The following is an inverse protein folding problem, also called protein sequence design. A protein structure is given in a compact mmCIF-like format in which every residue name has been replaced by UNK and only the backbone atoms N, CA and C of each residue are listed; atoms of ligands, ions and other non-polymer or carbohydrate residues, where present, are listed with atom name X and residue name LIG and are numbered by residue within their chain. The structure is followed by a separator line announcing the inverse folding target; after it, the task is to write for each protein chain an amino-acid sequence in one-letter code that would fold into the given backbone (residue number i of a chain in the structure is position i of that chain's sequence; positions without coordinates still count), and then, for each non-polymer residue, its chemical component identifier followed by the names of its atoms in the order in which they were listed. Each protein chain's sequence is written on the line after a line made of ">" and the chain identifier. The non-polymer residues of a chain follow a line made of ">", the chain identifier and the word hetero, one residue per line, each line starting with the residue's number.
data_IF_097964243783
#
_entry.id   IF_097964243783
#
_cell.length_a   1.000
_cell.length_b   1.000
_cell.length_c   1.000
_cell.angle_alpha   90.00
_cell.angle_beta   90.00
_cell.angle_gamma   90.00
#
_symmetry.space_group_name_H-M   'P 1'
#
loop_
_entity.id
_entity.type
_entity.pdbx_description
1 polymer ?
#
# COMPACT_ATOMS: atom_id res chain seq x y z
N UNK A 1 -6.27 -10.87 40.74
CA UNK A 1 -6.54 -12.23 39.58
C UNK A 1 -7.45 -12.02 38.83
N UNK A 2 -8.06 -12.31 37.41
CA UNK A 2 -7.21 -12.91 36.67
C UNK A 2 -6.77 -11.75 35.38
N UNK A 3 -5.92 -11.45 35.04
CA UNK A 3 -5.25 -11.23 34.24
C UNK A 3 -5.15 -11.81 32.80
N UNK A 4 -6.33 -12.48 32.11
CA UNK A 4 -5.97 -13.42 30.78
C UNK A 4 -7.32 -13.56 29.80
N UNK A 5 -7.51 -12.29 29.45
CA UNK A 5 -7.88 -11.88 27.72
C UNK A 5 -7.15 -11.10 27.03
N UNK A 6 -5.50 -11.13 26.91
CA UNK A 6 -4.62 -10.31 25.99
C UNK A 6 -4.02 -10.91 25.22
N UNK A 7 -4.05 -12.45 25.01
CA UNK A 7 -3.31 -13.71 24.44
C UNK A 7 -4.30 -13.78 22.97
N UNK A 8 -4.18 -13.12 22.05
CA UNK A 8 -4.58 -13.73 20.96
C UNK A 8 -4.28 -12.51 19.43
N UNK A 9 -2.96 -12.34 19.27
CA UNK A 9 -1.97 -11.70 18.51
C UNK A 9 -0.81 -12.02 18.45
N UNK A 10 -0.42 -13.24 17.86
CA UNK A 10 0.87 -14.10 17.68
C UNK A 10 1.39 -13.78 16.79
N UNK A 11 2.61 -12.61 17.06
CA UNK A 11 4.06 -12.75 16.48
C UNK A 11 3.90 -13.25 14.93
N UNK A 12 4.41 -12.25 14.17
CA UNK A 12 4.65 -12.01 13.20
C UNK A 12 5.39 -10.99 12.56
N UNK A 13 6.75 -10.94 13.56
CA UNK A 13 7.61 -9.97 13.51
C UNK A 13 9.38 -10.30 12.92
N UNK A 14 9.07 -9.66 11.60
CA UNK A 14 9.80 -10.11 10.51
C UNK A 14 10.05 -8.72 9.75
N UNK A 15 11.02 -7.38 10.02
CA UNK A 15 11.01 -6.63 9.15
C UNK A 15 9.92 -5.15 9.43
N UNK A 16 9.90 -4.77 10.02
CA UNK A 16 9.02 -3.27 10.61
C UNK A 16 9.95 -1.95 10.39
N UNK A 17 10.40 -2.06 8.72
CA UNK A 17 10.91 -0.02 8.40
C UNK A 17 9.84 0.68 8.86
N UNK A 18 11.00 1.36 10.11
CA UNK A 18 10.17 3.05 10.23
C UNK A 18 9.66 4.04 9.16
N UNK A 19 8.82 3.99 8.12
CA UNK A 19 8.32 5.29 7.19
C UNK A 19 8.87 6.50 8.09
N UNK A 20 9.54 7.27 7.74
CA UNK A 20 10.16 8.51 7.94
C UNK A 20 8.86 9.61 8.23
N UNK A 21 8.95 10.69 8.91
CA UNK A 21 7.76 11.73 8.73
C UNK A 21 7.38 12.58 7.28
N UNK A 22 8.59 12.47 6.61
CA UNK A 22 8.31 13.09 5.22
C UNK A 22 8.03 11.93 4.06
N UNK A 23 8.19 10.67 4.37
CA UNK A 23 7.64 9.54 4.24
C UNK A 23 6.19 9.25 4.31
N UNK A 24 6.11 9.36 5.03
CA UNK A 24 4.22 9.71 5.45
C UNK A 24 3.13 10.92 5.34
N UNK A 25 3.98 12.19 5.19
CA UNK A 25 3.28 13.16 4.68
C UNK A 25 3.46 12.85 3.29
N UNK A 26 4.30 12.09 2.11
CA UNK A 26 4.15 12.12 0.92
C UNK A 26 3.07 10.63 0.83
N UNK A 27 3.25 9.80 1.47
CA UNK A 27 1.90 9.12 1.55
C UNK A 27 0.62 9.20 2.05
N UNK A 28 0.74 9.83 2.98
CA UNK A 28 -0.98 10.87 2.78
C UNK A 28 -1.24 11.68 1.77
N UNK A 29 -0.76 12.14 0.60
CA UNK A 29 -0.53 12.95 -0.16
C UNK A 29 -1.04 11.90 -1.42
N UNK A 30 -1.07 10.68 -1.38
CA UNK A 30 -1.24 9.68 -2.47
C UNK A 30 -2.67 9.23 -1.95
N UNK A 31 -2.77 9.38 -0.29
CA UNK A 31 -4.51 9.45 -0.05
C UNK A 31 -5.25 9.84 -0.46
N UNK A 32 -4.62 10.92 -0.68
CA UNK A 32 -5.19 12.61 -1.08
C UNK A 32 -6.01 12.35 -2.54
N UNK A 33 -5.21 12.37 -3.38
CA UNK A 33 -5.12 12.38 -4.57
C UNK A 33 -6.00 11.23 -4.80
N UNK A 34 -5.60 9.91 -5.04
CA UNK A 34 -6.53 8.63 -4.74
C UNK A 34 -8.05 8.99 -4.17
N UNK A 35 -8.49 9.39 -3.03
CA UNK A 35 -9.67 9.73 -2.92
C UNK A 35 -10.52 11.09 -3.97
N UNK A 36 -9.23 11.96 -4.36
CA UNK A 36 -10.29 13.01 -5.23
C UNK A 36 -10.09 12.07 -7.04
N UNK A 37 -9.38 11.25 -7.36
CA UNK A 37 -9.17 10.70 -8.53
C UNK A 37 -10.72 9.60 -8.73
N UNK A 38 -10.89 8.71 -7.05
CA UNK A 38 -12.20 8.06 -6.91
C UNK A 38 -13.12 8.72 -7.22
N UNK A 39 -13.72 9.92 -6.55
CA UNK A 39 -14.76 11.08 -7.09
C UNK A 39 -14.69 11.34 -8.26
N UNK A 40 -13.49 11.66 -8.88
CA UNK A 40 -13.90 11.99 -10.51
C UNK A 40 -14.31 10.42 -11.38
N UNK A 41 -14.05 9.65 -11.12
CA UNK A 41 -14.18 8.53 -11.59
C UNK A 41 -15.91 8.24 -11.78
N UNK A 42 -16.05 7.73 -13.10
CA UNK A 42 -17.58 7.20 -13.54
C UNK A 42 -17.54 5.95 -12.85
N UNK A 43 -18.96 5.59 -12.40
CA UNK A 43 -18.86 4.24 -11.57
C UNK A 43 -18.64 3.46 -13.10
N UNK A 44 -17.38 2.84 -13.10
CA UNK A 44 -17.15 2.33 -14.22
C UNK A 44 -16.89 0.96 -14.29
N UNK A 45 -17.63 -0.02 -14.44
CA UNK A 45 -17.37 -1.65 -15.05
C UNK A 45 -15.43 -1.88 -15.02
N UNK A 46 -15.09 -1.26 -15.05
CA UNK A 46 -13.28 -1.38 -15.26
C UNK A 46 -12.93 -2.55 -14.49
N UNK A 47 -12.26 -3.42 -15.22
CA UNK A 47 -11.79 -4.55 -14.90
C UNK A 47 -10.23 -4.27 -15.20
N UNK A 48 -9.60 -4.23 -13.53
CA UNK A 48 -8.24 -3.83 -13.60
C UNK A 48 -7.17 -5.27 -13.11
N UNK A 49 -6.08 -5.03 -13.41
CA UNK A 49 -4.89 -6.08 -12.96
C UNK A 49 -4.93 -5.87 -11.68
N UNK A 50 -5.14 -6.67 -10.35
CA UNK A 50 -5.56 -6.16 -9.04
C UNK A 50 -4.41 -7.04 -8.12
N UNK A 51 -3.45 -6.57 -7.61
CA UNK A 51 -2.83 -7.35 -6.38
C UNK A 51 -3.14 -8.11 -5.37
N UNK A 52 -3.37 -9.08 -4.56
CA UNK A 52 -3.85 -9.59 -3.96
C UNK A 52 -3.80 -8.68 -2.89
N UNK A 53 -4.88 -8.90 -1.71
CA UNK A 53 -4.84 -8.20 -0.43
C UNK A 53 -3.81 -8.03 0.58
N UNK A 54 -3.34 -9.22 0.60
CA UNK A 54 -2.40 -9.76 1.51
C UNK A 54 -0.98 -10.01 0.57
N UNK A 55 -0.49 -8.79 0.42
CA UNK A 55 0.83 -8.51 0.16
C UNK A 55 1.75 -8.46 1.78
N UNK A 56 2.95 -9.72 0.72
CA UNK A 56 4.48 -9.97 1.30
C UNK A 56 4.66 -9.04 2.03
N UNK A 57 5.12 -8.19 2.88
CA UNK A 57 6.44 -6.91 3.30
C UNK A 57 7.03 -6.96 1.80
N UNK A 58 8.06 -7.68 1.69
CA UNK A 58 9.04 -7.97 0.04
C UNK A 58 8.18 -7.48 -1.10
N UNK A 59 7.18 -7.64 -1.10
CA UNK A 59 6.40 -7.84 -2.65
C UNK A 59 5.71 -5.99 -2.58
N UNK A 60 5.79 -5.45 -1.57
CA UNK A 60 5.08 -4.28 -1.53
C UNK A 60 5.50 -3.41 -2.59
N UNK A 61 6.64 -3.10 -3.24
CA UNK A 61 7.22 -2.48 -4.05
C UNK A 61 6.86 -3.37 -5.89
N UNK A 62 6.89 -4.40 -5.89
CA UNK A 62 6.20 -5.32 -6.50
C UNK A 62 4.85 -4.76 -7.14
N UNK A 63 3.97 -4.88 -6.18
CA UNK A 63 2.47 -4.50 -6.09
C UNK A 63 2.32 -3.06 -6.97
N UNK A 64 3.04 -2.48 -5.88
CA UNK A 64 3.68 -0.57 -6.37
C UNK A 64 3.44 -0.60 -7.80
N UNK A 65 4.59 -1.21 -8.43
CA UNK A 65 4.54 -1.26 -9.63
C UNK A 65 3.57 -1.84 -10.55
N UNK A 66 2.68 -2.66 -10.03
CA UNK A 66 1.82 -3.17 -10.80
C UNK A 66 0.65 -2.46 -10.70
N UNK A 67 0.10 -1.61 -9.35
CA UNK A 67 -0.52 -0.30 -9.10
C UNK A 67 -0.69 0.50 -10.52
N UNK A 68 0.99 0.79 -10.56
CA UNK A 68 1.13 2.08 -11.34
C UNK A 68 0.90 1.62 -13.00
N UNK A 69 1.07 0.80 -13.45
CA UNK A 69 1.09 -0.18 -14.52
C UNK A 69 -0.12 0.23 -15.10
N UNK A 70 -1.25 -0.83 -14.16
CA UNK A 70 -2.71 -0.87 -14.31
C UNK A 70 -3.50 0.65 -14.47
N UNK A 71 -2.75 1.43 -13.54
CA UNK A 71 -3.74 2.94 -13.34
C UNK A 71 -2.80 3.35 -14.83
N UNK A 72 -1.48 3.29 -15.70
CA UNK A 72 -1.41 4.28 -16.66
C UNK A 72 -2.08 3.44 -17.73
N UNK A 73 -2.06 2.38 -17.65
CA UNK A 73 -2.95 1.42 -19.20
C UNK A 73 -4.74 1.92 -19.18
N UNK A 74 -5.32 2.07 -17.57
CA UNK A 74 -6.56 2.42 -17.93
C UNK A 74 -6.96 4.09 -18.20
N UNK A 75 -5.78 4.22 -17.21
CA UNK A 75 -6.24 6.32 -17.26
C UNK A 75 -5.31 6.71 -17.92
N UNK A 76 -4.33 6.89 -18.22
CA UNK A 76 -3.17 7.26 -19.12
C UNK A 76 -2.70 8.44 -17.65
N UNK A 77 -2.04 9.76 -18.28
CA UNK A 77 -1.48 10.88 -17.33
C UNK A 77 -1.98 11.75 -18.17
N UNK A 78 -3.24 12.24 -18.36
CA UNK A 78 -4.26 13.13 -19.05
C UNK A 78 -4.95 14.01 -17.81
N UNK A 79 -5.16 12.99 -17.54
CA UNK A 79 -6.07 14.12 -16.26
C UNK A 79 -5.56 14.50 -15.14
N UNK A 80 -5.77 15.71 -14.28
CA UNK A 80 -5.16 16.40 -13.45
C UNK A 80 -4.75 15.42 -12.07
N UNK A 81 -5.71 14.24 -11.47
CA UNK A 81 -5.66 13.96 -10.28
C UNK A 81 -5.03 12.57 -11.05
N UNK A 82 -5.04 12.33 -11.96
CA UNK A 82 -4.70 11.22 -12.44
C UNK A 82 -2.68 11.24 -12.56
N UNK A 83 -2.46 12.49 -12.87
CA UNK A 83 -0.49 12.92 -13.39
C UNK A 83 -0.28 12.94 -11.94
N UNK A 84 -0.87 13.93 -10.76
CA UNK A 84 -0.66 13.75 -9.53
C UNK A 84 -1.09 12.57 -8.92
N UNK A 85 -1.36 11.65 -8.80
CA UNK A 85 -1.56 10.38 -7.68
C UNK A 85 -0.29 10.05 -8.81
N UNK A 86 -0.16 9.45 -10.17
CA UNK A 86 0.57 8.87 -10.31
C UNK A 86 2.42 9.12 -10.11
N UNK A 87 2.49 10.90 -10.45
CA UNK A 87 3.68 11.27 -9.28
C UNK A 87 3.74 11.12 -8.37
N UNK A 88 2.86 11.53 -7.12
CA UNK A 88 3.17 10.69 -5.68
C UNK A 88 3.39 9.35 -5.85
N UNK A 89 3.07 8.63 -6.56
CA UNK A 89 2.93 6.99 -6.25
C UNK A 89 4.73 6.86 -7.20
N UNK A 90 5.10 7.53 -7.70
CA UNK A 90 6.71 7.06 -8.38
C UNK A 90 7.56 8.41 -7.54
N UNK A 91 7.31 8.69 -6.48
CA UNK A 91 7.97 9.64 -5.56
C UNK A 91 9.09 8.70 -4.80
N UNK A 92 10.19 9.01 -4.41
CA UNK A 92 10.98 8.30 -4.23
C UNK A 92 10.50 7.93 -2.28
N UNK A 93 9.71 9.28 -1.86
CA UNK A 93 9.80 9.05 -0.63
C UNK A 93 8.22 7.91 -0.28
N UNK A 94 7.44 7.61 -1.48
CA UNK A 94 6.85 6.71 -1.25
C UNK A 94 7.20 5.34 -1.65
N UNK A 95 8.27 4.90 -2.70
CA UNK A 95 8.75 4.01 -2.68
C UNK A 95 9.81 3.33 -1.44
N UNK A 96 10.25 4.44 -0.93
CA UNK A 96 10.71 4.48 0.96
C UNK A 96 10.50 3.89 1.73
N UNK A 97 8.72 4.49 1.65
CA UNK A 97 7.60 4.47 2.79
C UNK A 97 6.97 3.29 2.72
N UNK A 98 7.06 2.26 1.68
CA UNK A 98 6.78 1.28 0.98
C UNK A 98 7.79 -0.07 1.53
N UNK A 99 8.60 0.58 1.11
CA UNK A 99 9.95 -0.94 1.33
C UNK A 99 9.89 -1.26 2.60
N UNK A 100 9.44 -2.51 2.93
CA UNK A 100 9.12 -2.91 4.04
C UNK A 100 10.42 -4.58 4.19
N UNK A 101 11.08 -4.33 2.96
CA UNK A 101 11.83 -5.25 2.91
C UNK A 101 13.07 -6.02 3.51
N UNK A 102 13.50 -6.88 4.30
CA UNK A 102 14.63 -6.79 4.91
C UNK A 102 15.80 -7.66 4.23
N UNK A 103 16.75 -7.82 4.31
CA UNK A 103 17.93 -7.99 2.99
C UNK A 103 18.58 -9.05 3.51
N UNK A 104 18.05 -9.31 5.21
CA UNK A 104 18.76 -10.34 5.77
C UNK A 104 18.14 -11.89 5.22
N UNK A 105 17.21 -12.26 4.84
CA UNK A 105 16.66 -13.53 4.69
C UNK A 105 15.22 -13.74 3.27
N UNK A 106 14.73 -12.64 2.62
CA UNK A 106 13.91 -13.09 1.55
C UNK A 106 14.20 -12.94 0.07
N UNK A 107 14.32 -14.70 -0.23
CA UNK A 107 13.83 -15.02 -1.14
C UNK A 107 12.81 -15.10 -2.17
N UNK A 108 12.27 -13.70 -1.93
CA UNK A 108 10.78 -14.09 -1.99
C UNK A 108 10.27 -14.15 -3.81
N UNK A 109 9.87 -15.07 -4.50
CA UNK A 109 8.72 -15.37 -5.36
C UNK A 109 7.91 -14.36 -5.05
N UNK A 110 7.74 -12.57 -5.90
CA UNK A 110 6.27 -12.58 -5.93
C UNK A 110 6.11 -12.07 -7.30
N UNK A 111 4.66 -12.58 -7.29
CA UNK A 111 4.20 -12.71 -8.17
C UNK A 111 4.03 -11.46 -9.56
N UNK A 112 4.21 -11.69 -11.21
CA UNK A 112 3.79 -10.67 -12.07
C UNK A 112 2.40 -9.84 -11.58
N UNK A 113 2.46 -8.87 -12.71
CA UNK A 113 1.36 -8.04 -12.31
C UNK A 113 0.41 -8.64 -13.21
N UNK A 114 0.63 -9.00 -14.75
CA UNK A 114 -0.24 -10.01 -15.25
C UNK A 114 -0.78 -11.25 -14.98
N UNK A 115 -0.29 -11.83 -13.45
CA UNK A 115 -0.71 -13.05 -12.94
C UNK A 115 -1.51 -12.80 -11.95
N UNK A 116 -2.05 -11.66 -11.48
CA UNK A 116 -3.19 -11.02 -10.98
C UNK A 116 -4.37 -11.10 -11.41
N UNK A 117 -5.43 -11.45 -10.87
CA UNK A 117 -6.60 -11.45 -11.37
C UNK A 117 -7.02 -10.01 -11.86
N UNK A 118 -8.36 -10.21 -12.34
CA UNK A 118 -8.79 -8.47 -12.78
C UNK A 118 -10.10 -8.61 -11.84
N UNK A 119 -10.44 -7.49 -11.30
CA UNK A 119 -11.15 -6.96 -10.26
C UNK A 119 -11.97 -5.07 -10.39
N UNK A 120 -13.17 -5.23 -10.38
CA UNK A 120 -13.46 -4.13 -10.48
C UNK A 120 -12.55 -3.07 -9.93
N UNK A 121 -12.65 -1.82 -10.78
CA UNK A 121 -11.92 -1.11 -10.36
C UNK A 121 -12.07 -0.01 -8.37
N UNK A 122 -12.99 -0.27 -8.15
CA UNK A 122 -13.44 -0.22 -7.02
C UNK A 122 -12.43 -1.10 -5.96
N UNK A 123 -12.75 -2.18 -5.93
CA UNK A 123 -11.52 -2.91 -5.07
C UNK A 123 -10.08 -2.87 -5.55
N UNK A 124 -9.63 -2.72 -6.37
CA UNK A 124 -8.51 -2.17 -7.39
C UNK A 124 -7.63 -0.57 -6.18
N UNK A 125 -8.75 0.44 -6.32
CA UNK A 125 -8.31 1.48 -5.21
C UNK A 125 -8.43 1.14 -3.97
N UNK A 126 -9.56 0.39 -3.53
CA UNK A 126 -9.42 -0.27 -2.07
C UNK A 126 -8.35 -0.79 -1.37
N UNK A 127 -7.51 -1.46 -2.41
CA UNK A 127 -5.94 -2.35 -2.05
C UNK A 127 -4.91 -1.95 -2.24
N UNK A 128 -5.06 -0.58 -3.53
CA UNK A 128 -3.66 0.52 -3.18
C UNK A 128 -3.89 1.33 -1.75
N UNK A 129 -5.28 2.00 -1.88
CA UNK A 129 -5.17 2.76 -0.41
C UNK A 129 -4.91 1.76 1.11
N UNK A 130 -5.45 0.38 0.83
CA UNK A 130 -4.67 -0.36 2.27
C UNK A 130 -3.09 -0.57 1.91
N UNK A 131 -2.29 -0.92 1.29
CA UNK A 131 -1.22 -0.55 0.71
C UNK A 131 -0.48 0.46 0.73
N UNK A 132 -0.92 1.29 1.23
CA UNK A 132 -0.55 2.99 1.45
C UNK A 132 -0.71 3.15 2.60
N UNK A 133 -2.04 2.81 3.29
CA UNK A 133 -2.46 2.83 5.13
C UNK A 133 -1.30 1.93 5.83
N UNK A 134 -0.72 0.20 5.22
CA UNK A 134 0.24 -0.23 6.24
C UNK A 134 0.81 0.27 6.93
N UNK A 135 1.72 2.00 6.49
CA UNK A 135 2.50 2.47 7.40
C UNK A 135 1.96 3.23 8.63
N UNK A 136 0.83 3.28 8.68
CA UNK A 136 -0.21 3.99 9.77
C UNK A 136 -0.19 2.75 10.51
N UNK A 137 -0.53 1.51 10.17
CA UNK A 137 -1.06 0.59 11.29
C UNK A 137 0.05 -0.05 11.61
N UNK A 138 0.82 -0.15 11.78
CA UNK A 138 2.67 0.10 12.25
C UNK A 138 2.50 1.31 13.10
N UNK A 139 2.59 2.33 13.14
CA UNK A 139 2.40 3.72 14.11
C UNK A 139 1.84 3.07 15.44
N UNK A 140 0.19 2.67 14.53
CA UNK A 140 -0.76 2.70 16.10
C UNK A 140 -0.12 1.55 16.62
N UNK A 141 0.05 0.60 16.68
CA UNK A 141 0.63 -0.41 17.51
C UNK A 141 2.04 -0.38 17.62
N UNK A 142 2.88 -0.01 17.19
CA UNK A 142 4.15 0.71 17.80
C UNK A 142 4.23 1.87 18.86
N UNK A 143 3.18 3.07 18.41
CA UNK A 143 3.23 3.83 19.88
C UNK A 143 2.24 3.36 21.05
N UNK A 144 1.48 2.26 20.79
CA UNK A 144 1.02 1.50 21.83
C UNK A 144 2.35 0.72 22.76
N UNK A 145 2.89 0.52 22.12
CA UNK A 145 3.95 -0.62 22.63
C UNK A 145 4.64 0.40 23.59
N UNK A 146 5.43 1.39 23.21
CA UNK A 146 6.09 2.43 23.41
C UNK A 146 5.25 3.43 24.48
N UNK A 147 4.40 3.25 24.61
CA UNK A 147 3.81 4.31 25.91
C UNK A 147 3.21 3.05 27.01
N UNK A 148 3.88 1.47 26.83
CA UNK A 148 3.35 0.97 27.94
C UNK A 148 4.90 0.31 28.52
N UNK A 149 6.46 1.15 28.26
CA UNK A 149 7.59 1.01 28.75
C UNK A 149 8.13 2.59 29.24
#
# INVERSE_FOLDING_TARGET
>A
MKLIVFCLFTVYCCSLVKASPLERKKLQEVLRELKMLKRDLPNTELMMNTPPKDIEDCCCLTALTCFRETLLEHFGISGKYQKKLYKSLNHTLTINGLNFCNTETSTNNCSTCHSHPKEKASEFFNRLESLVQRVRLFQIYFRKLYIKY
#
